data_IF_616774415854
#
_entry.id   IF_616774415854
#
_cell.length_a   1.000
_cell.length_b   1.000
_cell.length_c   1.000
_cell.angle_alpha   90.00
_cell.angle_beta   90.00
_cell.angle_gamma   90.00
#
_symmetry.space_group_name_H-M   'P 1'
#
loop_
_entity.id
_entity.type
_entity.pdbx_description
1 polymer ?
#
# COMPACT_ATOMS: atom_id res chain seq x y z
N UNK A 1 -50.80 -5.26 45.42
CA UNK A 1 -50.07 -5.91 44.39
C UNK A 1 -48.81 -5.28 43.87
N UNK A 2 -47.57 -5.20 43.98
CA UNK A 2 -46.25 -4.64 43.58
C UNK A 2 -45.44 -5.47 44.03
N UNK A 3 -44.51 -6.23 43.30
CA UNK A 3 -43.34 -7.07 43.58
C UNK A 3 -42.43 -6.46 43.35
N UNK A 4 -41.25 -6.13 44.58
CA UNK A 4 -40.36 -5.67 44.34
C UNK A 4 -39.38 -6.39 43.93
N UNK A 5 -38.79 -6.27 42.85
CA UNK A 5 -37.52 -7.05 42.56
C UNK A 5 -36.08 -6.60 42.87
N UNK A 6 -35.50 -7.60 44.71
CA UNK A 6 -34.22 -6.95 44.10
C UNK A 6 -32.93 -6.81 43.60
N UNK A 7 -32.88 -6.23 42.87
CA UNK A 7 -31.35 -6.13 42.23
C UNK A 7 -30.29 -6.64 43.12
N UNK A 8 -29.86 -7.89 43.40
CA UNK A 8 -28.89 -8.54 43.40
C UNK A 8 -27.99 -8.62 42.69
N UNK A 9 -26.70 -8.09 42.65
CA UNK A 9 -25.19 -8.48 42.29
C UNK A 9 -24.66 -7.37 42.01
N UNK A 10 -24.14 -6.35 42.21
CA UNK A 10 -22.94 -5.73 41.74
C UNK A 10 -22.17 -5.62 42.78
N UNK A 11 -21.51 -6.62 43.22
CA UNK A 11 -20.25 -6.21 43.98
C UNK A 11 -19.50 -7.92 44.11
N UNK A 12 -18.69 -8.36 43.29
CA UNK A 12 -17.63 -9.45 43.45
C UNK A 12 -16.49 -8.65 43.59
N UNK A 13 -15.69 -8.47 45.06
CA UNK A 13 -14.55 -7.94 44.94
C UNK A 13 -13.32 -8.01 43.88
N UNK A 14 -12.77 -7.44 42.79
CA UNK A 14 -12.32 -7.52 42.17
C UNK A 14 -10.95 -8.25 42.62
N UNK A 15 -10.70 -9.94 42.77
CA UNK A 15 -9.86 -10.38 43.25
C UNK A 15 -8.12 -10.12 43.32
N UNK A 16 -7.33 -10.18 44.12
CA UNK A 16 -6.10 -9.94 43.87
C UNK A 16 -5.12 -10.84 42.67
N UNK A 17 -5.71 -11.91 42.35
CA UNK A 17 -5.57 -12.70 41.39
C UNK A 17 -5.97 -12.24 39.64
N UNK A 18 -7.22 -11.83 39.97
CA UNK A 18 -8.03 -10.93 38.82
C UNK A 18 -6.81 -9.65 38.67
N UNK A 19 -6.41 -8.76 39.06
CA UNK A 19 -5.55 -8.05 39.14
C UNK A 19 -4.38 -8.23 38.51
N UNK A 20 -3.91 -9.06 39.42
CA UNK A 20 -2.15 -9.42 39.12
C UNK A 20 -2.34 -10.21 37.51
N UNK A 21 -3.16 -11.06 37.01
CA UNK A 21 -3.26 -12.12 35.75
C UNK A 21 -3.58 -10.38 34.97
N UNK A 22 -4.47 -9.60 35.01
CA UNK A 22 -4.41 -8.27 34.33
C UNK A 22 -3.03 -7.45 34.05
N UNK A 23 -2.68 -7.70 35.01
CA UNK A 23 -0.94 -6.94 34.96
C UNK A 23 -0.12 -7.61 34.12
N UNK A 24 -0.07 -8.94 34.50
CA UNK A 24 0.50 -9.70 33.37
C UNK A 24 0.55 -9.82 32.35
N UNK A 25 -0.37 -9.80 31.73
CA UNK A 25 -1.28 -9.50 30.41
C UNK A 25 -0.95 -8.44 29.44
N UNK A 26 -0.55 -6.70 30.44
CA UNK A 26 -0.52 -5.47 30.32
C UNK A 26 0.85 -6.09 30.08
N UNK A 27 1.68 -6.50 30.71
CA UNK A 27 3.16 -6.76 30.59
C UNK A 27 3.59 -8.00 29.47
N UNK A 28 2.48 -8.64 29.21
CA UNK A 28 3.17 -9.73 28.02
C UNK A 28 2.85 -9.10 26.45
N UNK A 29 2.59 -7.78 26.46
CA UNK A 29 2.01 -6.73 25.17
C UNK A 29 3.38 -6.05 25.02
N UNK A 30 4.29 -6.33 23.83
CA UNK A 30 5.17 -5.26 23.87
C UNK A 30 4.53 -3.73 23.25
N UNK A 31 5.29 -3.11 24.35
CA UNK A 31 4.79 -1.92 24.53
C UNK A 31 4.67 -1.16 22.85
N UNK A 32 3.91 -0.98 22.20
CA UNK A 32 4.17 -0.54 21.00
C UNK A 32 5.06 -0.50 20.17
N UNK A 33 4.83 0.36 18.97
CA UNK A 33 6.26 0.17 17.59
C UNK A 33 7.36 1.03 18.22
N UNK A 34 7.30 1.79 19.26
CA UNK A 34 8.04 2.52 20.43
C UNK A 34 9.35 1.68 21.05
N UNK A 35 8.70 0.39 21.72
CA UNK A 35 9.27 -0.66 22.32
C UNK A 35 10.25 -1.76 21.17
N UNK A 36 9.68 -1.62 20.20
CA UNK A 36 10.25 -3.03 19.82
C UNK A 36 12.21 -2.61 19.06
N UNK A 37 12.40 -3.70 19.08
CA UNK A 37 14.06 -3.73 18.65
C UNK A 37 13.94 -3.45 17.35
N UNK A 38 15.40 -3.06 16.58
CA UNK A 38 15.77 -2.57 15.44
C UNK A 38 15.12 -3.42 14.63
N UNK A 39 15.16 -4.66 14.96
CA UNK A 39 14.69 -6.38 13.82
C UNK A 39 13.15 -6.10 13.72
N UNK A 40 12.60 -6.30 14.84
CA UNK A 40 10.99 -6.58 15.18
C UNK A 40 10.42 -5.35 14.07
N UNK A 41 11.16 -3.86 14.33
CA UNK A 41 10.51 -2.65 13.82
C UNK A 41 11.08 -3.02 12.35
N UNK A 42 12.11 -3.47 11.59
CA UNK A 42 12.37 -3.70 10.45
C UNK A 42 11.51 -4.59 9.85
N UNK A 43 10.98 -6.23 10.56
CA UNK A 43 9.86 -6.95 10.08
C UNK A 43 8.61 -6.19 9.86
N UNK A 44 8.44 -5.69 11.24
CA UNK A 44 7.00 -4.70 11.12
C UNK A 44 6.74 -3.80 9.92
N UNK A 45 7.65 -3.24 9.69
CA UNK A 45 7.66 -2.01 8.58
C UNK A 45 7.65 -2.78 7.43
N UNK A 46 8.16 -3.80 7.21
CA UNK A 46 7.89 -5.01 6.00
C UNK A 46 6.94 -5.41 5.78
N UNK A 47 6.21 -5.81 6.64
CA UNK A 47 4.70 -6.43 6.95
C UNK A 47 3.68 -5.66 6.41
N UNK A 48 3.90 -4.31 7.37
CA UNK A 48 2.75 -2.98 7.32
C UNK A 48 2.82 -3.54 5.38
N UNK A 49 4.16 -2.78 4.54
CA UNK A 49 4.32 -2.33 3.25
C UNK A 49 4.06 -3.43 2.33
N UNK A 50 3.64 -4.37 3.04
CA UNK A 50 2.83 -5.60 2.22
C UNK A 50 1.54 -5.55 1.73
N UNK A 51 1.07 -5.33 3.75
CA UNK A 51 -0.52 -5.36 4.07
C UNK A 51 -0.57 -4.23 3.12
N UNK A 52 -0.24 -2.94 3.09
CA UNK A 52 -0.27 -1.46 2.79
C UNK A 52 -0.67 -2.15 0.88
N UNK A 53 0.67 -1.99 -0.10
CA UNK A 53 0.18 -2.95 -1.25
C UNK A 53 -0.79 -3.38 -1.91
N UNK A 54 -1.13 -4.72 -0.60
CA UNK A 54 -2.46 -5.63 -0.94
C UNK A 54 -3.71 -5.07 -0.97
N UNK A 55 -4.06 -4.14 0.23
CA UNK A 55 -4.44 -3.09 0.13
C UNK A 55 -5.14 -2.19 -1.35
N UNK A 56 -4.05 -1.87 -1.49
CA UNK A 56 -4.29 -0.67 -2.37
C UNK A 56 -4.51 -1.61 -3.63
N UNK A 57 -3.87 -2.71 -4.05
CA UNK A 57 -4.20 -3.63 -4.91
C UNK A 57 -6.09 -3.88 -5.18
N UNK A 58 -6.41 -4.23 -3.88
CA UNK A 58 -7.65 -4.38 -4.03
C UNK A 58 -8.90 -3.56 -3.95
N UNK A 59 -7.97 -2.19 -3.70
CA UNK A 59 -9.05 -1.38 -3.91
C UNK A 59 -8.58 -0.91 -5.13
N UNK A 60 -8.22 -0.81 -6.02
CA UNK A 60 -7.94 -1.20 -7.75
C UNK A 60 -8.75 -1.40 -8.28
N UNK A 61 -9.23 -3.05 -7.96
CA UNK A 61 -9.73 -3.70 -8.00
C UNK A 61 -11.28 -3.56 -8.46
N UNK A 62 -11.34 -3.18 -6.93
CA UNK A 62 -12.36 -2.31 -6.82
C UNK A 62 -13.33 -1.32 -7.08
N UNK A 63 -12.21 -0.70 -7.42
CA UNK A 63 -12.57 0.61 -8.43
C UNK A 63 -13.11 1.73 -7.55
N UNK A 64 -12.62 1.45 -6.52
CA UNK A 64 -12.67 2.71 -4.95
C UNK A 64 -11.11 2.88 -4.50
N UNK A 65 -10.22 3.05 -5.40
CA UNK A 65 -8.87 3.39 -5.24
C UNK A 65 -8.94 4.65 -4.71
N UNK A 66 -8.68 5.29 -3.40
CA UNK A 66 -8.62 6.37 -3.16
C UNK A 66 -7.66 7.70 -3.37
N UNK A 67 -8.22 9.01 -4.60
CA UNK A 67 -7.24 9.86 -5.06
C UNK A 67 -5.69 10.07 -4.28
N UNK A 68 -5.01 9.73 -4.73
CA UNK A 68 -3.26 10.16 -4.34
C UNK A 68 -2.34 10.04 -5.14
N UNK A 69 -1.67 11.67 -4.57
CA UNK A 69 -0.72 12.03 -6.20
C UNK A 69 0.15 11.56 -6.54
N UNK A 70 0.70 9.85 -5.47
CA UNK A 70 1.72 9.29 -5.42
C UNK A 70 1.04 7.99 -6.79
N UNK A 71 -0.27 7.34 -6.55
CA UNK A 71 -0.57 6.83 -7.37
C UNK A 71 -1.15 7.58 -9.09
N UNK A 72 -1.20 8.86 -8.73
CA UNK A 72 -1.79 9.64 -10.36
C UNK A 72 -0.27 9.27 -11.06
N UNK A 73 0.54 9.79 -10.61
CA UNK A 73 2.11 9.83 -11.15
C UNK A 73 2.67 8.10 -11.57
N UNK A 74 1.89 7.34 -10.80
CA UNK A 74 2.50 5.62 -11.47
C UNK A 74 1.32 5.64 -12.74
N UNK A 75 -0.20 6.13 -12.29
CA UNK A 75 -1.12 5.81 -13.20
C UNK A 75 -0.58 6.66 -14.88
N UNK A 76 -0.20 7.68 -14.63
CA UNK A 76 0.56 8.34 -15.56
C UNK A 76 1.75 8.10 -16.25
N UNK A 77 2.37 7.50 -15.53
CA UNK A 77 3.54 6.83 -15.89
C UNK A 77 3.18 5.20 -16.94
N UNK A 78 2.36 4.68 -16.61
CA UNK A 78 1.78 3.36 -16.68
C UNK A 78 1.21 3.68 -18.28
N UNK A 79 0.30 5.02 -18.35
CA UNK A 79 -0.13 5.27 -19.59
C UNK A 79 0.99 5.64 -20.54
N UNK A 80 1.61 6.93 -20.32
CA UNK A 80 2.95 7.08 -21.04
C UNK A 80 3.69 5.80 -21.70
N UNK A 81 3.83 4.63 -20.88
CA UNK A 81 4.77 3.41 -20.93
C UNK A 81 3.72 2.90 -22.59
N UNK A 82 2.31 2.55 -22.29
CA UNK A 82 1.47 2.14 -23.23
C UNK A 82 1.03 2.84 -24.11
N UNK A 83 1.29 4.35 -24.15
CA UNK A 83 1.53 5.03 -25.57
C UNK A 83 2.30 4.86 -26.22
N UNK A 84 3.58 4.60 -25.50
CA UNK A 84 4.95 4.57 -26.60
C UNK A 84 4.87 3.35 -27.27
N UNK A 85 4.38 2.16 -26.14
CA UNK A 85 4.41 0.85 -27.16
C UNK A 85 3.65 0.91 -27.97
N UNK A 86 2.22 1.29 -28.25
CA UNK A 86 1.27 1.13 -29.45
C UNK A 86 1.38 2.55 -30.18
N UNK A 87 2.16 3.32 -30.08
CA UNK A 87 2.54 4.46 -31.62
C UNK A 87 1.21 5.22 -31.24
N UNK A 88 0.76 5.40 -30.22
CA UNK A 88 -0.74 6.24 -29.92
C UNK A 88 -0.39 7.39 -29.85
N UNK A 89 -1.37 8.30 -30.34
CA UNK A 89 -1.37 10.07 -30.35
C UNK A 89 -0.52 10.48 -29.11
N UNK A 90 0.21 11.32 -28.95
CA UNK A 90 0.97 11.69 -27.97
C UNK A 90 2.20 11.06 -27.53
N UNK A 91 2.68 9.71 -28.40
CA UNK A 91 3.52 9.38 -28.13
C UNK A 91 5.16 9.94 -28.28
N UNK A 92 4.87 10.58 -29.66
CA UNK A 92 5.61 12.18 -30.09
C UNK A 92 6.11 12.59 -29.06
N UNK A 93 5.30 13.59 -28.23
CA UNK A 93 5.35 15.05 -26.94
C UNK A 93 6.39 13.61 -25.96
N UNK A 94 6.01 12.64 -25.66
CA UNK A 94 6.94 11.99 -24.84
C UNK A 94 8.13 11.77 -25.34
N UNK A 95 8.74 11.35 -26.73
CA UNK A 95 9.51 11.42 -27.02
C UNK A 95 10.74 12.25 -26.85
N UNK A 96 9.99 13.57 -27.86
CA UNK A 96 10.41 14.72 -27.63
C UNK A 96 10.92 15.07 -26.12
N UNK A 97 10.28 14.83 -24.96
CA UNK A 97 10.51 15.01 -23.70
C UNK A 97 11.51 14.49 -22.92
N UNK A 98 11.51 12.97 -23.40
CA UNK A 98 12.80 11.95 -23.42
C UNK A 98 14.29 12.37 -23.96
N UNK A 99 13.95 12.88 -25.18
CA UNK A 99 15.30 13.24 -26.13
C UNK A 99 15.46 14.91 -25.42
N UNK A 100 14.84 15.89 -24.94
CA UNK A 100 15.38 16.69 -24.07
C UNK A 100 15.91 16.38 -22.82
N UNK A 101 15.38 15.28 -22.22
CA UNK A 101 16.04 14.95 -20.83
C UNK A 101 17.28 14.16 -21.28
N UNK A 102 17.37 13.26 -21.82
CA UNK A 102 18.91 12.38 -22.28
C UNK A 102 19.60 13.00 -23.44
N UNK A 103 19.22 14.34 -24.21
CA UNK A 103 20.47 14.83 -24.45
C UNK A 103 20.63 14.13 -26.45
N UNK A 104 19.06 13.90 -26.41
CA UNK A 104 18.74 13.16 -27.89
C UNK A 104 20.12 11.64 -28.56
N UNK A 105 20.51 11.19 -27.21
CA UNK A 105 21.27 9.76 -27.81
C UNK A 105 20.60 9.05 -27.60
N UNK A 106 20.85 7.62 -28.00
CA UNK A 106 20.20 6.45 -28.71
C UNK A 106 19.17 6.05 -26.95
N UNK A 107 19.00 6.13 -26.12
CA UNK A 107 18.20 6.04 -24.91
C UNK A 107 17.25 6.12 -25.16
N UNK A 108 16.07 7.64 -25.70
CA UNK A 108 14.86 7.26 -25.84
C UNK A 108 13.90 6.36 -26.57
N UNK A 109 15.00 5.90 -27.90
CA UNK A 109 15.01 4.68 -28.87
C UNK A 109 15.04 3.63 -28.00
N UNK A 110 15.87 3.50 -27.40
CA UNK A 110 16.02 2.01 -26.04
C UNK A 110 14.38 1.75 -25.42
N UNK A 111 14.46 3.05 -24.58
CA UNK A 111 13.05 3.16 -23.96
C UNK A 111 11.86 2.86 -24.52
N UNK A 112 11.63 3.45 -25.89
CA UNK A 112 10.18 3.36 -26.44
C UNK A 112 10.40 1.58 -27.05
N UNK A 113 11.67 1.09 -27.36
CA UNK A 113 11.82 -0.71 -27.80
C UNK A 113 11.38 -0.89 -26.58
N UNK A 114 11.93 -0.31 -25.42
CA UNK A 114 11.51 -1.70 -24.16
C UNK A 114 10.04 -1.49 -23.78
N UNK A 115 9.20 -0.51 -24.20
CA UNK A 115 8.10 0.01 -24.22
C UNK A 115 7.32 -0.93 -24.98
N UNK A 116 7.91 -0.91 -26.09
CA UNK A 116 6.89 -2.05 -26.73
C UNK A 116 6.74 -3.58 -27.13
N UNK A 117 8.39 -4.14 -26.10
CA UNK A 117 9.12 -5.19 -25.73
C UNK A 117 8.21 -5.76 -24.42
N UNK A 118 7.45 -4.87 -24.00
CA UNK A 118 7.33 -4.78 -22.50
C UNK A 118 8.08 -5.57 -21.47
N UNK A 119 9.42 -5.29 -21.57
CA UNK A 119 10.85 -4.94 -20.70
C UNK A 119 10.33 -3.80 -20.07
N UNK A 120 9.93 -2.77 -20.31
CA UNK A 120 9.29 -1.57 -19.47
C UNK A 120 7.68 -1.95 -18.87
N UNK A 121 7.83 -2.62 -17.86
CA UNK A 121 6.43 -2.99 -17.28
C UNK A 121 5.74 -1.47 -16.76
N UNK A 122 4.43 -1.73 -16.75
CA UNK A 122 3.21 -1.04 -16.23
C UNK A 122 3.32 -1.62 -14.41
N UNK A 123 3.16 -0.32 -13.47
CA UNK A 123 2.95 -1.15 -12.09
C UNK A 123 1.21 -1.05 -11.94
N UNK A 124 0.63 0.03 -12.23
CA UNK A 124 -0.58 -0.11 -11.63
C UNK A 124 -1.90 -0.74 -13.05
N UNK A 125 -1.43 -0.60 -13.91
CA UNK A 125 -2.92 -1.36 -15.10
C UNK A 125 -2.25 -2.56 -15.41
N UNK A 126 -0.72 -3.28 -15.01
CA UNK A 126 -0.61 -4.41 -15.42
C UNK A 126 -0.38 -4.99 -16.78
N UNK A 127 0.27 -5.52 -17.10
CA UNK A 127 0.46 -6.28 -18.73
C UNK A 127 -1.24 -6.39 -19.45
N UNK A 128 -1.48 -5.58 -19.70
CA UNK A 128 -3.00 -6.05 -20.42
C UNK A 128 -2.27 -7.20 -21.59
N UNK A 129 -2.76 -8.48 -21.40
CA UNK A 129 -2.28 -9.47 -22.53
C UNK A 129 -3.36 -9.27 -23.73
N UNK A 130 -2.70 -8.56 -25.11
CA UNK A 130 -3.17 -8.70 -26.53
C UNK A 130 -3.40 -10.03 -26.60
#
# INVERSE_FOLDING_TARGET
>A
MFSVQKRNDMSKPITDIEISTLLQAMKAEPSGIAAMSALERQEYNRAAKARSRERQRQSVEAGAAKPNVDTARDLLADIAIMMLAADAVGSDTIMSALNRYYGGGGWPEQIKRRAKTGRLKTRILGRQSA
#
